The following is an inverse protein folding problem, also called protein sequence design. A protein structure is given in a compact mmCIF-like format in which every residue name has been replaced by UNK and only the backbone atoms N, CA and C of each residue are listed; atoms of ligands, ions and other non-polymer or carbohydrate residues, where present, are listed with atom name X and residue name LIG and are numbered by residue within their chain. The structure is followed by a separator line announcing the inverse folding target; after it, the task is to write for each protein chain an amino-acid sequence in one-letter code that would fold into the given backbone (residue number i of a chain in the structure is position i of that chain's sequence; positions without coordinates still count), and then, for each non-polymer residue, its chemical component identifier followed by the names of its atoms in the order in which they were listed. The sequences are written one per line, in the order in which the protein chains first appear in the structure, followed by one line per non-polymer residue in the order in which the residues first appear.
data_IF_947126965072
#
_entry.id   IF_947126965072
#
_cell.length_a   1.000
_cell.length_b   1.000
_cell.length_c   1.000
_cell.angle_alpha   90.00
_cell.angle_beta   90.00
_cell.angle_gamma   90.00
#
_symmetry.space_group_name_H-M   'P 1'
#
loop_
_entity.id
_entity.type
_entity.pdbx_description
1 polymer ?
#
# COMPACT_ATOMS: atom_id res chain seq x y z
N UNK A 1 6.05 -12.10 56.62
CA UNK A 1 5.09 -10.88 56.35
C UNK A 1 6.06 -10.21 54.91
N UNK A 2 7.34 -9.72 55.56
CA UNK A 2 7.44 -8.62 54.65
C UNK A 2 8.06 -8.79 53.09
N UNK A 3 8.69 -10.32 52.93
CA UNK A 3 9.25 -10.78 51.68
C UNK A 3 7.71 -11.34 50.40
N UNK A 4 6.54 -11.65 51.56
CA UNK A 4 5.61 -11.22 50.51
C UNK A 4 5.29 -10.15 49.93
N UNK A 5 4.89 -8.99 50.91
CA UNK A 5 4.52 -7.88 50.40
C UNK A 5 5.18 -7.21 49.26
N UNK A 6 6.69 -7.33 48.99
CA UNK A 6 7.78 -7.23 48.30
C UNK A 6 7.49 -7.47 46.91
N UNK A 7 6.86 -8.73 46.85
CA UNK A 7 6.70 -9.61 45.59
C UNK A 7 5.22 -9.27 44.79
N UNK A 8 4.20 -8.66 46.13
CA UNK A 8 2.91 -8.66 45.67
C UNK A 8 3.37 -6.70 44.53
N UNK A 9 3.85 -5.77 45.41
CA UNK A 9 4.29 -4.84 45.13
C UNK A 9 4.89 -5.04 43.31
N UNK A 10 6.13 -5.66 43.56
CA UNK A 10 6.57 -5.99 41.90
C UNK A 10 5.52 -6.87 41.24
N UNK A 11 4.89 -7.42 40.98
CA UNK A 11 3.93 -7.89 40.49
C UNK A 11 2.60 -6.56 39.88
N UNK A 12 2.58 -5.97 40.92
CA UNK A 12 1.48 -4.84 40.48
C UNK A 12 2.25 -3.45 39.76
N UNK A 13 3.74 -3.48 39.43
CA UNK A 13 4.41 -2.61 38.96
C UNK A 13 4.32 -3.18 37.57
N UNK A 14 4.64 -4.06 37.83
CA UNK A 14 4.99 -4.85 36.15
C UNK A 14 3.52 -4.77 35.40
N UNK A 15 2.42 -4.86 35.83
CA UNK A 15 0.81 -5.08 35.39
C UNK A 15 0.62 -3.70 34.97
N UNK A 16 1.07 -3.16 35.87
CA UNK A 16 0.76 -1.15 34.95
C UNK A 16 1.72 -0.86 33.81
N UNK A 17 2.51 -1.77 33.79
CA UNK A 17 3.44 -1.44 32.38
C UNK A 17 3.11 -1.75 31.23
N UNK A 18 1.51 -3.14 31.41
CA UNK A 18 1.22 -3.63 30.24
C UNK A 18 0.06 -2.75 29.67
N UNK A 19 -0.31 -1.78 30.30
CA UNK A 19 -1.62 -1.71 30.37
C UNK A 19 -1.49 -0.36 29.31
N UNK A 20 -0.56 -0.22 28.27
CA UNK A 20 -0.39 1.16 27.53
C UNK A 20 0.09 0.89 25.93
N UNK A 21 -0.45 -1.15 25.74
CA UNK A 21 -0.49 -1.42 24.11
C UNK A 21 -1.38 -0.98 23.51
N UNK A 22 -1.66 0.65 23.31
CA UNK A 22 -2.59 1.18 22.39
C UNK A 22 -2.53 0.41 20.94
N UNK A 23 -3.26 -0.41 20.78
CA UNK A 23 -3.49 -0.75 19.50
C UNK A 23 -3.01 -0.40 18.24
N UNK A 24 -2.17 -0.46 17.65
CA UNK A 24 -2.31 0.26 16.30
C UNK A 24 -3.88 0.27 15.52
N UNK A 25 -4.07 1.37 15.51
CA UNK A 25 -5.28 1.25 14.66
C UNK A 25 -5.64 1.76 13.17
N UNK A 26 -6.42 1.77 12.30
CA UNK A 26 -6.39 1.86 11.05
C UNK A 26 -6.49 3.21 11.31
N UNK A 27 -6.10 3.81 9.76
CA UNK A 27 -5.78 5.48 9.81
C UNK A 27 -6.71 5.76 8.41
N UNK A 28 -7.24 7.36 8.59
CA UNK A 28 -7.71 7.83 6.77
C UNK A 28 -6.23 9.39 7.15
N UNK A 29 -5.53 9.45 5.85
CA UNK A 29 -5.79 10.68 5.85
C UNK A 29 -6.50 11.36 4.80
N UNK A 30 -7.23 12.49 5.25
CA UNK A 30 -8.10 13.10 3.97
C UNK A 30 -7.45 14.31 3.35
N UNK A 31 -8.26 14.74 2.33
CA UNK A 31 -7.31 16.03 1.63
C UNK A 31 -6.81 17.25 2.23
N UNK A 32 -7.09 17.28 3.24
CA UNK A 32 -6.64 18.71 4.50
C UNK A 32 -5.50 18.43 4.82
N UNK A 33 -4.91 16.55 4.54
CA UNK A 33 -4.11 16.48 5.80
C UNK A 33 -4.36 15.91 7.09
N UNK A 34 -5.58 15.60 7.81
CA UNK A 34 -5.92 15.44 8.77
C UNK A 34 -5.83 14.05 9.25
N UNK A 35 -5.28 13.29 10.13
CA UNK A 35 -5.76 12.15 10.05
C UNK A 35 -6.52 11.65 11.34
N UNK A 36 -7.15 10.72 10.47
CA UNK A 36 -8.51 10.32 11.36
C UNK A 36 -8.35 8.85 11.69
N UNK A 37 -8.20 8.69 13.05
CA UNK A 37 -8.23 7.43 13.66
C UNK A 37 -9.73 6.66 13.62
N UNK A 38 -9.12 4.96 13.54
CA UNK A 38 -11.00 3.94 13.27
C UNK A 38 -10.87 2.90 12.81
N UNK A 39 -11.57 2.14 12.39
CA UNK A 39 -11.68 0.83 12.11
C UNK A 39 -12.08 1.34 10.52
N UNK A 40 -10.99 0.13 9.43
CA UNK A 40 -11.15 0.03 7.88
C UNK A 40 -12.12 -1.49 7.80
N UNK A 41 -12.62 -1.16 6.88
CA UNK A 41 -13.40 -2.53 6.37
C UNK A 41 -13.64 -2.64 4.91
N UNK A 42 -12.87 -3.48 4.44
CA UNK A 42 -13.27 -4.21 2.68
C UNK A 42 -14.51 -4.45 2.37
N UNK A 43 -15.20 -4.27 1.72
CA UNK A 43 -16.67 -4.76 1.25
C UNK A 43 -16.52 -5.18 0.16
N UNK A 44 -17.67 -6.31 0.11
CA UNK A 44 -17.60 -7.43 -1.33
C UNK A 44 -17.77 -6.91 -2.05
N UNK A 45 -18.38 -6.09 -2.66
CA UNK A 45 -18.05 -4.84 -3.88
C UNK A 45 -17.24 -4.10 -4.43
N UNK A 46 -15.99 -3.91 -3.44
CA UNK A 46 -14.92 -3.47 -3.77
C UNK A 46 -14.51 -1.45 -3.06
N UNK A 47 -15.23 -1.50 -2.41
CA UNK A 47 -15.41 -0.15 -1.45
C UNK A 47 -14.83 -0.32 -0.48
N UNK A 48 -14.43 0.57 0.24
CA UNK A 48 -13.97 0.51 1.94
C UNK A 48 -14.99 1.33 2.36
N UNK A 49 -14.84 1.26 3.45
CA UNK A 49 -15.78 1.74 4.79
C UNK A 49 -14.97 2.24 6.01
N UNK A 50 -15.26 3.00 6.36
CA UNK A 50 -14.66 3.87 7.99
C UNK A 50 -15.65 4.06 8.89
N UNK A 51 -14.80 3.73 9.83
CA UNK A 51 -15.58 4.20 11.09
C UNK A 51 -14.95 5.01 12.34
N UNK A 52 -14.86 6.04 12.13
CA UNK A 52 -13.96 7.21 13.15
C UNK A 52 -13.98 6.26 14.43
N UNK A 53 -12.88 6.72 15.20
CA UNK A 53 -12.93 6.23 16.80
C UNK A 53 -13.88 7.13 17.32
N UNK A 54 -14.67 6.57 18.42
CA UNK A 54 -16.08 6.92 19.00
C UNK A 54 -17.29 7.15 17.87
N UNK A 55 -16.99 6.80 16.70
CA UNK A 55 -18.39 6.84 15.82
C UNK A 55 -18.97 5.57 16.02
N UNK A 56 -20.27 5.50 15.56
CA UNK A 56 -21.36 4.35 15.57
C UNK A 56 -21.54 3.55 14.50
N UNK A 57 -20.83 4.25 12.94
CA UNK A 57 -21.68 3.43 11.63
C UNK A 57 -20.31 3.52 10.78
N UNK A 58 -20.51 2.67 10.01
CA UNK A 58 -19.20 2.22 8.90
C UNK A 58 -19.74 3.48 7.99
N UNK A 59 -19.43 4.44 6.91
CA UNK A 59 -19.69 4.90 6.11
C UNK A 59 -18.44 4.52 5.10
N UNK A 60 -18.96 5.10 3.68
CA UNK A 60 -18.17 5.01 2.87
C UNK A 60 -16.92 5.69 2.69
N UNK A 61 -15.67 5.38 2.55
CA UNK A 61 -14.60 6.16 2.27
C UNK A 61 -14.70 7.07 1.10
N UNK A 62 -15.18 8.34 0.90
CA UNK A 62 -15.17 9.21 -0.14
C UNK A 62 -13.57 9.35 -1.10
N UNK A 63 -13.74 9.05 -2.15
CA UNK A 63 -12.31 8.91 -2.76
C UNK A 63 -11.54 10.25 -2.81
N UNK A 64 -12.42 11.30 -3.15
CA UNK A 64 -12.24 12.71 -3.69
C UNK A 64 -11.91 13.41 -2.26
N UNK A 65 -11.73 13.00 -1.21
CA UNK A 65 -11.63 13.65 0.04
C UNK A 65 -10.54 12.87 1.07
N UNK A 66 -9.99 11.95 0.33
CA UNK A 66 -9.23 11.04 1.08
C UNK A 66 -7.75 11.45 0.17
N UNK A 67 -6.95 11.09 0.64
CA UNK A 67 -5.24 10.98 0.32
C UNK A 67 -5.08 9.69 0.65
N UNK A 68 -5.11 9.04 1.30
CA UNK A 68 -4.65 7.65 1.64
C UNK A 68 -5.14 6.94 2.90
N UNK A 69 -5.18 6.00 2.98
CA UNK A 69 -5.39 5.14 3.89
C UNK A 69 -4.73 3.75 4.32
N UNK A 70 -4.28 3.42 5.82
CA UNK A 70 -3.54 2.39 6.30
C UNK A 70 -4.42 1.19 7.23
N UNK A 71 -4.34 0.13 7.03
CA UNK A 71 -4.88 -0.75 7.38
C UNK A 71 -3.90 -1.87 8.30
N UNK A 72 -3.93 -1.67 9.61
CA UNK A 72 -2.81 -1.89 10.43
C UNK A 72 -2.50 -3.89 10.17
N UNK A 73 -4.01 -4.45 10.36
CA UNK A 73 -3.68 -5.69 10.90
C UNK A 73 -3.06 -6.61 9.01
N UNK A 74 -3.27 -5.59 8.26
CA UNK A 74 -2.43 -6.37 6.93
C UNK A 74 -1.21 -5.82 6.26
N UNK A 75 -0.57 -4.49 7.13
CA UNK A 75 0.31 -3.71 6.87
C UNK A 75 -0.14 -2.90 5.45
N UNK A 76 -1.46 -2.81 5.08
CA UNK A 76 -1.63 -2.03 3.63
C UNK A 76 -1.81 -0.71 3.91
N UNK A 77 -1.03 -0.22 2.97
CA UNK A 77 -1.61 1.28 2.37
C UNK A 77 -2.22 1.36 1.59
N UNK A 78 -3.12 2.30 0.90
CA UNK A 78 -3.83 2.31 0.00
C UNK A 78 -3.78 4.07 -0.02
N UNK A 79 -3.18 3.90 -1.34
CA UNK A 79 -3.04 5.93 -1.58
C UNK A 79 -4.44 6.11 -2.69
N UNK A 80 -4.96 7.14 -2.79
CA UNK A 80 -5.83 7.77 -3.98
C UNK A 80 -4.83 8.20 -5.27
N UNK A 81 -4.66 7.78 -6.49
CA UNK A 81 -4.45 7.74 -7.41
C UNK A 81 -4.97 8.32 -8.59
N UNK A 82 -4.61 8.96 -9.87
CA UNK A 82 -5.48 8.91 -10.94
C UNK A 82 -4.53 7.81 -12.33
N UNK A 83 -5.25 6.92 -12.37
CA UNK A 83 -4.59 5.78 -13.31
C UNK A 83 -4.54 6.23 -14.75
N UNK A 84 -3.54 6.13 -15.46
CA UNK A 84 -3.11 6.88 -17.17
C UNK A 84 -4.50 5.97 -17.79
N UNK A 85 -5.27 5.21 -17.60
CA UNK A 85 -6.07 4.68 -18.47
C UNK A 85 -7.22 5.02 -17.88
N UNK A 86 -7.56 6.27 -16.90
CA UNK A 86 -8.65 7.01 -16.15
C UNK A 86 -8.89 8.48 -15.96
N UNK A 87 -9.53 9.17 -16.32
CA UNK A 87 -9.91 10.61 -15.54
C UNK A 87 -10.05 9.91 -14.10
N UNK A 88 -10.68 9.35 -13.85
CA UNK A 88 -11.37 9.04 -12.10
C UNK A 88 -10.33 8.51 -11.40
N UNK A 89 -9.83 9.24 -9.81
CA UNK A 89 -8.95 8.48 -8.96
C UNK A 89 -9.59 7.25 -8.64
N UNK A 90 -8.50 6.45 -8.30
CA UNK A 90 -8.80 5.02 -7.57
C UNK A 90 -8.07 4.77 -6.97
N UNK A 91 -8.39 3.62 -5.16
CA UNK A 91 -7.44 3.51 -4.18
C UNK A 91 -6.19 2.62 -4.77
N UNK A 92 -5.80 2.62 -4.95
CA UNK A 92 -4.17 1.74 -4.95
C UNK A 92 -3.45 1.27 -3.93
N UNK A 93 -2.96 -0.04 -4.00
CA UNK A 93 -2.54 -0.01 -2.99
C UNK A 93 -0.99 0.05 -2.79
N UNK A 94 -0.04 0.79 -2.02
CA UNK A 94 1.46 0.61 -2.60
C UNK A 94 2.08 -0.50 -1.30
N UNK A 95 2.74 -1.19 -2.70
CA UNK A 95 3.53 -2.09 -2.71
C UNK A 95 4.84 -1.98 -2.29
N UNK A 96 5.63 -0.59 -2.97
CA UNK A 96 6.91 -0.27 -2.50
C UNK A 96 7.03 1.38 -2.64
N UNK A 97 7.60 1.77 -1.31
CA UNK A 97 7.99 3.23 -0.57
C UNK A 97 9.03 3.15 -1.41
N UNK A 98 9.54 4.65 -1.60
CA UNK A 98 11.12 4.79 -2.15
C UNK A 98 11.20 5.83 -3.41
N UNK A 99 12.13 6.15 -3.86
CA UNK A 99 12.22 7.44 -4.92
C UNK A 99 11.48 6.73 -5.96
N UNK A 100 11.35 5.13 -6.17
CA UNK A 100 10.29 4.96 -7.13
C UNK A 100 9.35 4.08 -5.86
N UNK A 101 8.20 4.49 -6.25
CA UNK A 101 7.24 3.85 -5.20
C UNK A 101 6.37 2.95 -6.24
N UNK A 102 5.50 1.93 -6.20
CA UNK A 102 5.53 0.51 -6.64
C UNK A 102 3.73 0.78 -6.25
N UNK A 103 2.90 0.38 -6.87
CA UNK A 103 1.24 0.31 -6.46
C UNK A 103 0.70 -0.90 -7.25
N UNK A 104 -0.51 -1.96 -6.66
CA UNK A 104 -1.12 -2.13 -7.25
C UNK A 104 -2.40 -1.77 -6.95
N UNK A 105 -3.17 -2.02 -8.44
CA UNK A 105 -5.07 -2.12 -8.97
C UNK A 105 -5.15 -3.22 -8.81
N UNK A 106 -5.94 -3.65 -8.24
CA UNK A 106 -6.61 -4.86 -7.91
C UNK A 106 -8.30 -4.72 -7.97
N UNK A 107 -8.99 -5.51 -9.51
CA UNK A 107 -9.98 -6.10 -9.69
C UNK A 107 -10.38 -7.11 -9.83
N UNK A 108 -11.82 -7.26 -9.31
CA UNK A 108 -12.44 -8.69 -9.70
C UNK A 108 -13.08 -8.59 -11.01
N UNK A 109 -13.11 -9.47 -12.19
CA UNK A 109 -13.36 -9.04 -13.55
C UNK A 109 -14.20 -10.18 -13.77
N UNK A 110 -15.67 -10.43 -13.26
CA UNK A 110 -16.52 -11.70 -13.91
C UNK A 110 -15.88 -12.92 -13.43
N UNK A 111 -16.81 -14.18 -13.15
CA UNK A 111 -16.24 -15.47 -12.86
C UNK A 111 -15.73 -15.38 -12.47
N UNK A 112 -14.72 -15.07 -10.95
CA UNK A 112 -13.63 -15.47 -9.98
C UNK A 112 -12.37 -15.20 -10.75
N UNK A 113 -12.47 -13.69 -11.60
CA UNK A 113 -11.28 -13.62 -12.52
C UNK A 113 -10.68 -12.48 -11.37
N UNK A 114 -9.41 -12.29 -11.83
CA UNK A 114 -8.75 -11.08 -10.80
C UNK A 114 -8.01 -10.70 -12.13
N UNK A 115 -7.90 -9.14 -12.11
CA UNK A 115 -7.00 -8.11 -12.74
C UNK A 115 -6.33 -7.95 -11.62
N UNK A 116 -4.83 -7.86 -12.00
CA UNK A 116 -4.02 -7.23 -10.95
C UNK A 116 -2.66 -6.09 -12.72
N UNK A 117 -2.69 -5.12 -12.23
CA UNK A 117 -2.35 -3.90 -12.37
C UNK A 117 -1.19 -3.41 -11.64
N UNK A 118 -0.05 -3.30 -12.25
CA UNK A 118 1.11 -3.03 -11.48
C UNK A 118 1.52 -1.75 -11.74
N UNK A 119 1.94 -0.29 -11.21
CA UNK A 119 2.08 0.77 -11.94
C UNK A 119 2.88 1.08 -10.62
N UNK A 120 3.86 1.92 -11.50
CA UNK A 120 5.11 2.76 -10.54
C UNK A 120 4.98 4.33 -11.10
N UNK A 121 5.76 4.76 -9.77
CA UNK A 121 5.91 6.50 -10.04
C UNK A 121 7.19 6.71 -9.58
N UNK A 122 8.11 7.74 -10.18
CA UNK A 122 9.44 8.26 -9.88
C UNK A 122 8.96 9.76 -9.15
N UNK A 123 9.29 9.87 -7.40
CA UNK A 123 9.46 10.97 -7.39
C UNK A 123 8.16 11.42 -7.05
N UNK A 124 6.69 10.70 -6.97
CA UNK A 124 5.51 11.13 -7.07
C UNK A 124 4.94 11.78 -8.21
N UNK A 125 5.79 11.35 -9.14
CA UNK A 125 5.25 11.85 -10.88
C UNK A 125 4.39 11.33 -11.49
N UNK A 126 4.51 11.55 -12.72
CA UNK A 126 2.86 10.86 -13.06
C UNK A 126 3.33 8.87 -12.83
N UNK A 127 1.88 8.15 -13.17
CA UNK A 127 1.98 7.27 -12.98
C UNK A 127 2.39 5.86 -14.34
N UNK A 128 2.97 5.00 -14.35
CA UNK A 128 3.23 4.19 -16.07
C UNK A 128 3.02 2.75 -15.34
N UNK A 129 2.59 2.23 -16.11
CA UNK A 129 1.71 0.53 -16.01
C UNK A 129 3.25 0.02 -16.62
N UNK A 130 3.82 -0.76 -15.86
CA UNK A 130 4.55 -1.46 -15.39
C UNK A 130 4.41 -3.10 -15.62
N UNK A 131 3.61 -3.82 -14.93
CA UNK A 131 3.16 -5.31 -14.98
C UNK A 131 1.99 -5.16 -15.46
N UNK A 132 0.97 -6.19 -15.53
CA UNK A 132 -0.38 -6.79 -15.64
C UNK A 132 -0.34 -7.86 -15.75
N UNK A 133 -1.66 -8.92 -15.89
CA UNK A 133 -2.10 -10.55 -15.66
C UNK A 133 -3.11 -9.81 -17.14
N UNK A 134 -2.87 -8.59 -17.24
CA UNK A 134 -4.28 -8.83 -18.75
C UNK A 134 -3.66 -9.27 -19.92
N UNK A 135 -4.35 -9.71 -20.86
CA UNK A 135 -4.06 -10.56 -21.91
C UNK A 135 -4.22 -9.60 -22.70
N UNK A 136 -4.41 -8.49 -22.35
CA UNK A 136 -4.53 -7.11 -23.70
C UNK A 136 -3.96 -6.10 -23.28
N UNK A 137 -3.48 -4.83 -24.14
CA UNK A 137 -2.49 -4.34 -23.77
C UNK A 137 -0.65 -4.68 -24.17
N UNK A 138 0.18 -3.86 -24.54
CA UNK A 138 1.69 -4.29 -24.66
C UNK A 138 2.37 -4.71 -23.80
N UNK A 139 3.21 -5.89 -23.55
CA UNK A 139 4.14 -6.20 -22.93
C UNK A 139 5.05 -5.66 -23.17
N UNK A 140 5.98 -5.14 -24.78
CA UNK A 140 6.97 -4.39 -24.59
C UNK A 140 6.58 -3.03 -23.97
N UNK A 141 5.50 -2.28 -24.38
CA UNK A 141 5.31 -0.98 -23.58
C UNK A 141 5.67 -1.09 -22.27
N UNK A 142 5.08 -1.91 -21.07
CA UNK A 142 4.65 -1.50 -19.75
C UNK A 142 6.90 -2.10 -19.86
N UNK A 143 7.14 -2.94 -20.11
CA UNK A 143 8.55 -3.45 -20.12
C UNK A 143 9.67 -1.99 -20.57
N UNK A 144 9.35 -1.43 -21.86
CA UNK A 144 9.90 0.04 -21.80
C UNK A 144 9.82 0.93 -20.77
N UNK A 145 8.59 0.67 -20.05
CA UNK A 145 7.94 2.31 -19.30
C UNK A 145 8.94 2.08 -17.71
N UNK A 146 9.09 0.46 -17.48
CA UNK A 146 9.84 -0.17 -16.46
C UNK A 146 11.37 0.23 -16.58
N UNK A 147 11.78 0.09 -18.04
CA UNK A 147 13.54 0.17 -18.75
C UNK A 147 13.45 2.07 -18.34
N UNK A 148 12.64 2.82 -18.85
CA UNK A 148 12.62 4.40 -18.55
C UNK A 148 12.68 4.68 -16.72
N UNK A 149 12.26 4.21 -15.80
CA UNK A 149 11.88 4.39 -14.85
C UNK A 149 13.41 4.28 -14.07
N UNK A 150 14.08 3.19 -14.55
CA UNK A 150 15.94 2.73 -14.00
C UNK A 150 16.68 3.23 -14.93
N UNK A 151 16.57 4.15 -16.36
CA UNK A 151 17.25 4.23 -16.72
C UNK A 151 18.72 5.22 -16.25
N UNK A 152 18.60 6.06 -15.15
CA UNK A 152 19.73 6.42 -14.41
C UNK A 152 20.65 5.82 -13.74
N UNK A 153 19.95 4.38 -13.50
CA UNK A 153 20.46 3.35 -12.97
C UNK A 153 21.34 2.28 -14.11
N UNK A 154 22.81 2.07 -14.72
CA UNK A 154 23.32 2.08 -15.76
C UNK A 154 23.26 -0.11 -15.43
N UNK A 155 23.69 -0.17 -14.55
CA UNK A 155 23.88 -1.51 -13.72
C UNK A 155 23.29 -1.79 -13.68
N UNK A 156 22.22 -1.53 -13.23
CA UNK A 156 20.83 -1.79 -12.66
C UNK A 156 20.24 -2.27 -13.59
N UNK A 157 19.96 -1.14 -14.98
CA UNK A 157 18.66 -1.63 -16.01
C UNK A 157 19.39 -2.68 -16.59
N UNK A 158 21.15 -2.80 -16.98
CA UNK A 158 21.58 -4.31 -17.41
C UNK A 158 21.52 -5.27 -17.34
N UNK A 159 21.49 -5.21 -15.66
CA UNK A 159 21.22 -6.54 -15.00
C UNK A 159 19.66 -6.77 -15.48
N UNK A 160 18.79 -6.01 -15.12
CA UNK A 160 17.02 -6.47 -15.40
C UNK A 160 16.89 -6.78 -16.55
N UNK A 161 17.49 -6.27 -17.64
CA UNK A 161 17.46 -6.90 -19.11
C UNK A 161 18.15 -8.28 -19.58
N UNK A 162 19.36 -8.21 -19.00
CA UNK A 162 19.88 -9.62 -19.20
C UNK A 162 19.13 -10.85 -18.45
N UNK A 163 18.26 -10.04 -17.69
CA UNK A 163 17.36 -11.65 -16.48
C UNK A 163 16.23 -12.07 -16.99
N UNK A 164 15.85 -11.03 -18.34
CA UNK A 164 14.38 -11.39 -18.79
C UNK A 164 13.26 -11.66 -18.53
N UNK A 165 13.29 -12.17 -17.05
CA UNK A 165 12.81 -13.02 -16.09
C UNK A 165 10.93 -11.81 -16.05
N UNK A 166 11.12 -11.07 -15.96
CA UNK A 166 9.35 -9.61 -16.21
C UNK A 166 8.89 -10.12 -15.64
N UNK A 167 8.80 -11.56 -14.60
CA UNK A 167 7.93 -11.74 -13.40
C UNK A 167 6.76 -10.21 -12.30
N UNK A 168 6.01 -10.46 -11.51
CA UNK A 168 5.45 -9.72 -10.72
C UNK A 168 6.65 -9.38 -9.65
N UNK A 169 7.57 -10.53 -9.63
CA UNK A 169 8.54 -10.28 -8.26
C UNK A 169 9.66 -9.84 -9.08
N UNK A 170 9.69 -10.03 -9.98
CA UNK A 170 11.46 -9.29 -10.77
C UNK A 170 11.61 -7.90 -10.48
N UNK A 171 9.86 -7.56 -10.80
CA UNK A 171 9.41 -5.73 -10.93
C UNK A 171 9.81 -5.22 -9.66
N UNK A 172 9.17 -5.87 -8.60
CA UNK A 172 9.23 -5.49 -7.35
C UNK A 172 10.58 -5.63 -6.72
N UNK A 173 11.32 -6.90 -6.86
CA UNK A 173 12.73 -6.77 -6.35
C UNK A 173 13.52 -5.78 -7.03
N UNK A 174 13.58 -5.67 -8.53
CA UNK A 174 14.11 -4.21 -9.01
C UNK A 174 13.82 -3.04 -8.33
N UNK A 175 12.85 -2.71 -8.25
CA UNK A 175 12.30 -0.92 -7.64
C UNK A 175 12.82 -1.50 -6.37
N UNK A 176 12.91 -2.19 -5.54
CA UNK A 176 13.69 -2.41 -4.32
C UNK A 176 14.87 -2.29 -4.00
N UNK A 177 15.74 -2.71 -5.31
CA UNK A 177 16.95 -2.40 -5.19
C UNK A 177 17.29 -1.57 -5.73
N UNK A 178 16.53 -0.74 -6.77
CA UNK A 178 16.93 1.01 -7.12
C UNK A 178 16.59 1.58 -5.71
N UNK A 179 15.86 1.34 -5.04
CA UNK A 179 15.32 2.49 -4.09
C UNK A 179 16.70 1.96 -2.81
N UNK A 180 16.97 1.11 -2.46
CA UNK A 180 18.68 0.83 -1.60
C UNK A 180 19.64 1.66 -2.16
N UNK A 181 20.07 2.27 -3.14
CA UNK A 181 20.92 2.63 -3.87
C UNK A 181 21.06 4.12 -3.55
#
# INVERSE_FOLDING_TARGET
MKLYLRSILCCAVLCAFFSQVKAQQDFLINSKNDTLKGEIKKQFIGFYRFKPEGGTSFNKIPIRETKEFYKVEKEINYLVKVRPDKSSPDFLQRLVKGKIDLFEYYRQSGNNQYVVIWYASKQNGQLFEVKSNQIFGSRKERKDSMYNLIADNPGLLEKFKKDDSYSFEAVKECIKLYNSN
#
